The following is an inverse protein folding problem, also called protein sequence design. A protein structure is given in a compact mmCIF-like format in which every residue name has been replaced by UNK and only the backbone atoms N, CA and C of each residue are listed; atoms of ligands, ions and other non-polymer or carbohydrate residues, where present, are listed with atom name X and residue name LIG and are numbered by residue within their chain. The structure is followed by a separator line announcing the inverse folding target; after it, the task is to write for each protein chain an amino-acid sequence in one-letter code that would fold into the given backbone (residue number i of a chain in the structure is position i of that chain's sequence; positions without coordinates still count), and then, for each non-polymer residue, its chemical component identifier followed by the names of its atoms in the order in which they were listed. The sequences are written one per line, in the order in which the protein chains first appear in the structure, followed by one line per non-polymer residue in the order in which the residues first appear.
data_IF_870511563908
#
_entry.id   IF_870511563908
#
_cell.length_a   1.000
_cell.length_b   1.000
_cell.length_c   1.000
_cell.angle_alpha   90.00
_cell.angle_beta   90.00
_cell.angle_gamma   90.00
#
_symmetry.space_group_name_H-M   'P 1'
#
loop_
_entity.id
_entity.type
_entity.pdbx_description
1 polymer ?
#
# COMPACT_ATOMS: atom_id res chain seq x y z
N UNK A 1 -2.82 17.38 15.43
CA UNK A 1 -4.26 16.78 16.32
C UNK A 1 -4.55 16.05 15.27
N UNK A 2 -4.35 15.13 15.88
CA UNK A 2 -5.13 13.32 14.59
C UNK A 2 -6.66 13.87 15.00
N UNK A 3 -7.51 12.89 13.48
CA UNK A 3 -8.69 13.32 13.63
C UNK A 3 -9.33 12.03 14.28
N UNK A 4 -9.92 12.51 15.26
CA UNK A 4 -10.39 11.16 16.07
C UNK A 4 -11.77 10.35 15.26
N UNK A 5 -12.21 10.66 14.53
CA UNK A 5 -13.05 9.70 13.49
C UNK A 5 -12.37 9.02 12.76
N UNK A 6 -11.12 9.93 12.18
CA UNK A 6 -10.43 9.13 11.06
C UNK A 6 -9.39 7.96 11.79
N UNK A 7 -8.98 8.25 12.76
CA UNK A 7 -8.76 6.74 13.42
C UNK A 7 -9.59 5.89 13.85
N UNK A 8 -10.72 6.26 14.37
CA UNK A 8 -11.67 5.36 14.79
C UNK A 8 -12.25 4.49 13.28
N UNK A 9 -12.90 4.94 12.33
CA UNK A 9 -12.60 4.60 11.35
C UNK A 9 -11.93 3.57 10.59
N UNK A 10 -10.23 3.55 10.76
CA UNK A 10 -9.23 2.92 10.73
C UNK A 10 -9.11 1.72 11.43
N UNK A 11 -9.60 1.81 12.85
CA UNK A 11 -9.55 0.77 13.94
C UNK A 11 -10.66 -0.12 13.42
N UNK A 12 -11.98 0.55 13.10
CA UNK A 12 -12.88 -0.50 11.92
C UNK A 12 -12.76 -1.14 11.21
N UNK A 13 -11.68 -0.45 10.14
CA UNK A 13 -11.07 -1.45 9.09
C UNK A 13 -10.49 -2.52 9.16
N UNK A 14 -9.29 -2.00 10.57
CA UNK A 14 -8.52 -3.27 10.56
C UNK A 14 -8.71 -4.55 11.30
N UNK A 15 -9.84 -3.83 12.24
CA UNK A 15 -10.33 -5.10 12.78
C UNK A 15 -11.62 -5.92 11.80
N UNK A 16 -12.19 -5.11 11.08
CA UNK A 16 -12.98 -5.95 9.48
C UNK A 16 -11.95 -7.06 8.71
N UNK A 17 -10.63 -6.30 8.47
CA UNK A 17 -9.73 -7.33 7.73
C UNK A 17 -9.47 -8.39 8.33
N UNK A 18 -9.14 -8.28 9.89
CA UNK A 18 -8.58 -9.43 11.10
C UNK A 18 -9.72 -10.92 11.04
N UNK A 19 -11.29 -9.95 11.21
CA UNK A 19 -12.24 -10.67 11.19
C UNK A 19 -12.30 -11.31 9.93
N UNK A 20 -12.25 -11.21 8.94
CA UNK A 20 -11.91 -11.96 7.49
C UNK A 20 -10.83 -12.79 7.32
N UNK A 21 -9.80 -12.42 8.27
CA UNK A 21 -8.52 -13.28 8.16
C UNK A 21 -7.53 -13.02 6.73
N UNK A 22 -7.91 -12.00 6.83
CA UNK A 22 -7.47 -11.27 5.35
C UNK A 22 -5.44 -11.66 5.40
N UNK A 23 -4.66 -12.27 4.62
CA UNK A 23 -3.43 -12.72 5.10
C UNK A 23 -2.52 -10.92 4.50
N UNK A 24 -1.30 -11.02 5.19
CA UNK A 24 -1.22 -9.75 5.47
C UNK A 24 -0.62 -9.56 3.55
N UNK A 25 0.16 -10.49 3.03
CA UNK A 25 0.15 -10.37 1.76
C UNK A 25 -0.94 -9.92 0.46
N UNK A 26 -1.94 -10.10 0.80
CA UNK A 26 -3.51 -9.76 0.31
C UNK A 26 -3.66 -8.08 0.92
N UNK A 27 -3.27 -7.76 2.09
CA UNK A 27 -3.23 -6.56 2.28
C UNK A 27 -2.40 -5.17 1.17
N UNK A 28 -1.20 -6.02 1.49
CA UNK A 28 -0.34 -5.38 0.51
C UNK A 28 -0.80 -5.47 -1.14
N UNK A 29 -1.46 -6.30 -1.66
CA UNK A 29 -1.84 -6.27 -3.08
C UNK A 29 -2.89 -5.87 -3.09
N UNK A 30 -3.74 -5.48 -2.08
CA UNK A 30 -5.19 -5.05 -1.84
C UNK A 30 -4.66 -3.75 -2.08
N UNK A 31 -3.80 -3.39 -1.17
CA UNK A 31 -2.62 -1.73 -1.67
C UNK A 31 -2.57 -1.62 -2.86
N UNK A 32 -1.86 -2.34 -3.54
CA UNK A 32 -1.19 -1.84 -4.10
C UNK A 32 -2.21 -1.73 -5.85
N UNK A 33 -2.85 -2.53 -5.90
CA UNK A 33 -4.40 -2.76 -6.89
C UNK A 33 -4.84 -1.16 -6.44
N UNK A 34 -5.05 -0.72 -5.37
CA UNK A 34 -5.68 0.73 -5.01
C UNK A 34 -4.61 1.96 -5.69
N UNK A 35 -3.56 1.67 -5.54
CA UNK A 35 -2.88 2.44 -6.25
C UNK A 35 -2.31 2.69 -7.85
N UNK A 36 -2.95 1.43 -8.35
CA UNK A 36 -2.71 1.45 -9.83
C UNK A 36 -4.23 2.36 -10.38
N UNK A 37 -5.31 2.15 -9.47
CA UNK A 37 -6.73 2.83 -9.86
C UNK A 37 -6.78 4.61 -9.58
N UNK A 38 -5.85 4.61 -8.86
CA UNK A 38 -5.37 6.49 -8.77
C UNK A 38 -4.76 6.79 -9.85
N UNK A 39 -4.07 6.24 -10.37
CA UNK A 39 -2.53 6.31 -11.48
C UNK A 39 -3.67 6.35 -12.77
N UNK A 40 -4.47 5.19 -12.69
CA UNK A 40 -5.50 5.22 -14.08
C UNK A 40 -6.54 6.30 -13.97
N UNK A 41 -6.98 6.42 -12.90
CA UNK A 41 -8.40 7.54 -12.98
C UNK A 41 -7.81 8.64 -13.03
N UNK A 42 -6.24 9.14 -12.97
CA UNK A 42 -5.65 10.22 -12.87
C UNK A 42 -5.80 11.18 -11.89
N UNK A 43 -6.36 10.85 -10.73
CA UNK A 43 -6.16 11.24 -9.48
C UNK A 43 -5.06 11.79 -8.59
N UNK A 44 -3.75 11.33 -9.29
CA UNK A 44 -1.97 11.76 -8.98
C UNK A 44 -2.18 12.82 -9.67
N UNK A 45 -2.75 14.14 -9.41
CA UNK A 45 -2.50 15.22 -10.90
C UNK A 45 -1.05 16.12 -10.22
N UNK A 46 -1.12 15.81 -9.37
CA UNK A 46 0.49 16.60 -8.83
C UNK A 46 1.77 15.93 -9.16
N UNK A 47 1.54 14.60 -9.72
CA UNK A 47 2.50 13.68 -10.24
C UNK A 47 3.02 13.53 -11.90
N UNK A 48 4.01 14.06 -12.35
CA UNK A 48 3.69 14.18 -13.68
C UNK A 48 3.69 12.61 -14.49
N UNK A 49 2.99 12.65 -15.49
CA UNK A 49 2.62 11.14 -16.47
C UNK A 49 4.14 10.22 -16.78
N UNK A 50 5.51 10.84 -17.09
CA UNK A 50 6.32 10.15 -16.97
C UNK A 50 6.80 9.27 -15.51
N UNK A 51 6.43 10.22 -14.84
CA UNK A 51 7.38 9.70 -13.29
C UNK A 51 6.09 8.54 -12.91
N UNK A 52 4.69 8.81 -13.57
CA UNK A 52 3.80 7.50 -13.08
C UNK A 52 4.35 6.15 -13.89
N UNK A 53 4.56 6.64 -14.91
CA UNK A 53 5.16 5.54 -15.94
C UNK A 53 5.90 4.80 -15.25
N UNK A 54 7.07 5.37 -14.85
CA UNK A 54 8.13 4.37 -14.11
C UNK A 54 7.79 3.73 -13.23
N UNK A 55 6.90 4.12 -12.39
CA UNK A 55 5.77 3.64 -11.13
C UNK A 55 5.00 1.77 -11.57
N UNK A 56 4.30 2.30 -12.41
CA UNK A 56 3.34 1.18 -12.64
C UNK A 56 4.02 -0.24 -13.19
N UNK A 57 5.41 -0.22 -13.74
CA UNK A 57 5.94 -1.60 -13.82
C UNK A 57 6.03 -2.33 -12.08
N UNK A 58 6.12 -1.95 -11.06
CA UNK A 58 6.59 -1.69 -9.85
C UNK A 58 4.85 -2.40 -9.61
N UNK A 59 4.25 -1.60 -9.50
CA UNK A 59 2.97 -2.13 -9.10
C UNK A 59 2.50 -3.25 -9.35
N UNK A 60 2.66 -3.28 -10.96
CA UNK A 60 1.60 -4.14 -11.16
C UNK A 60 2.26 -5.42 -10.78
N UNK A 61 3.72 -5.50 -10.84
CA UNK A 61 4.98 -6.93 -10.31
C UNK A 61 4.12 -7.49 -8.31
N UNK A 62 3.63 -6.08 -7.96
CA UNK A 62 3.74 -6.52 -6.43
C UNK A 62 1.98 -7.11 -6.44
N UNK A 63 1.41 -7.00 -6.93
CA UNK A 63 0.05 -7.59 -7.57
C UNK A 63 0.19 -8.71 -7.62
N UNK A 64 1.27 -9.34 -8.66
CA UNK A 64 1.54 -10.87 -8.99
C UNK A 64 2.13 -11.84 -7.34
N UNK A 65 1.16 -12.73 -7.31
CA UNK A 65 1.38 -13.41 -6.21
C UNK A 65 2.74 -14.43 -6.38
N UNK A 66 3.14 -15.07 -7.31
CA UNK A 66 4.57 -16.05 -6.77
C UNK A 66 5.46 -15.23 -7.07
N UNK A 67 6.18 -14.56 -7.72
CA UNK A 67 7.22 -13.77 -8.02
C UNK A 67 7.64 -13.27 -6.76
N UNK A 68 6.79 -12.65 -6.12
CA UNK A 68 7.01 -11.82 -4.72
C UNK A 68 6.96 -12.66 -3.89
N UNK A 69 6.33 -13.27 -3.41
CA UNK A 69 6.78 -14.28 -2.02
C UNK A 69 7.71 -15.44 -2.22
N UNK A 70 7.70 -15.99 -3.51
CA UNK A 70 8.58 -17.10 -3.97
C UNK A 70 10.23 -17.34 -4.04
N UNK A 71 10.29 -15.36 -4.26
CA UNK A 71 11.48 -14.94 -5.07
C UNK A 71 12.03 -13.49 -3.76
N UNK A 72 12.30 -14.00 -2.69
CA UNK A 72 13.33 -12.95 -1.69
C UNK A 72 14.59 -11.80 -2.46
N UNK A 73 15.13 -12.36 -3.39
CA UNK A 73 15.95 -11.78 -3.98
C UNK A 73 15.55 -10.56 -5.50
N UNK A 74 14.74 -11.22 -5.84
CA UNK A 74 14.28 -10.06 -6.67
C UNK A 74 13.24 -8.96 -5.96
N UNK A 75 12.62 -9.88 -4.71
CA UNK A 75 11.86 -8.47 -3.68
C UNK A 75 12.57 -7.35 -3.33
N UNK A 76 13.99 -7.99 -2.72
CA UNK A 76 15.24 -7.02 -2.04
C UNK A 76 15.68 -6.08 -3.52
N UNK A 77 15.93 -6.74 -4.79
CA UNK A 77 16.50 -5.96 -5.60
C UNK A 77 15.34 -4.98 -6.24
N UNK A 78 14.04 -5.07 -6.35
CA UNK A 78 13.37 -4.29 -6.60
C UNK A 78 12.91 -3.14 -5.35
N UNK A 79 12.84 -3.47 -4.14
CA UNK A 79 13.02 -2.42 -3.08
C UNK A 79 14.07 -1.49 -3.37
N UNK A 80 15.33 -2.40 -3.19
CA UNK A 80 16.76 -1.16 -2.88
C UNK A 80 16.52 -0.38 -4.63
N UNK A 81 16.05 -0.69 -6.06
CA UNK A 81 15.91 0.08 -7.01
C UNK A 81 15.28 1.51 -6.48
N UNK A 82 13.87 0.51 -6.29
CA UNK A 82 12.72 1.78 -5.56
C UNK A 82 13.45 2.95 -4.86
N UNK A 83 14.19 2.05 -3.49
CA UNK A 83 14.94 2.64 -2.64
C UNK A 83 15.80 4.43 -3.09
N UNK A 84 16.45 3.61 -4.42
CA UNK A 84 17.98 4.97 -5.24
C UNK A 84 16.99 5.87 -5.84
N UNK A 85 15.61 5.47 -6.62
CA UNK A 85 14.87 6.32 -7.28
C UNK A 85 14.73 7.49 -6.38
N UNK A 86 13.87 7.01 -5.14
CA UNK A 86 13.14 7.74 -4.03
C UNK A 86 14.59 8.86 -3.46
N UNK A 87 15.71 8.50 -2.98
CA UNK A 87 16.81 9.16 -2.48
C UNK A 87 16.96 10.28 -3.40
N UNK A 88 17.03 10.09 -5.01
CA UNK A 88 17.06 10.61 -5.77
C UNK A 88 16.19 12.26 -6.18
N UNK A 89 14.90 11.84 -5.21
CA UNK A 89 13.78 12.84 -5.47
C UNK A 89 13.82 13.59 -4.05
N UNK A 90 13.84 12.47 -3.38
CA UNK A 90 13.63 13.43 -2.25
C UNK A 90 13.64 14.64 -1.65
N UNK A 91 14.46 15.66 -1.52
CA UNK A 91 14.49 16.68 -1.59
C UNK A 91 14.04 17.82 -2.91
N UNK A 92 13.85 17.14 -4.06
CA UNK A 92 13.70 18.40 -5.32
C UNK A 92 11.87 17.78 -5.89
N UNK A 93 11.72 16.31 -4.89
CA UNK A 93 9.76 16.17 -5.72
C UNK A 93 9.91 15.17 -4.92
N UNK A 94 9.00 16.26 -3.13
CA UNK A 94 8.60 15.27 -2.54
C UNK A 94 7.05 14.34 -2.54
N UNK A 95 6.61 14.93 -3.42
CA UNK A 95 5.31 14.15 -4.23
C UNK A 95 5.49 12.99 -4.48
N UNK A 96 6.76 13.18 -5.47
CA UNK A 96 6.83 11.67 -6.11
C UNK A 96 8.15 11.15 -5.18
N UNK A 97 8.70 11.44 -4.59
CA UNK A 97 9.40 10.29 -2.90
C UNK A 97 8.14 9.99 -2.40
N UNK A 98 7.48 10.65 -2.44
CA UNK A 98 6.04 10.04 -1.00
C UNK A 98 5.48 8.82 -1.80
N UNK A 99 4.90 9.08 -3.16
CA UNK A 99 4.81 8.14 -3.64
C UNK A 99 5.38 6.92 -4.13
N UNK A 100 6.90 7.23 -3.98
CA UNK A 100 7.59 5.83 -3.78
C UNK A 100 7.45 5.04 -2.93
N UNK A 101 7.73 5.91 -1.80
CA UNK A 101 7.12 5.30 -0.16
C UNK A 101 6.04 4.55 -0.37
N UNK A 102 5.19 5.01 -0.91
CA UNK A 102 3.75 4.05 -1.07
C UNK A 102 3.86 2.67 -1.78
N UNK A 103 4.66 2.63 -3.16
CA UNK A 103 4.85 1.41 -3.61
C UNK A 103 5.82 0.63 -2.98
N UNK A 104 6.96 1.72 -2.06
CA UNK A 104 7.54 0.54 -1.45
C UNK A 104 7.01 -0.48 -0.53
N UNK A 105 5.61 0.08 0.06
CA UNK A 105 4.94 -1.02 0.93
C UNK A 105 4.74 -1.84 0.52
N UNK A 106 3.88 -2.15 -0.84
CA UNK A 106 3.73 -3.22 -1.60
C UNK A 106 4.74 -4.45 -1.84
N UNK A 107 5.71 -4.05 -1.28
CA UNK A 107 6.77 -5.02 -1.04
C UNK A 107 7.05 -5.53 0.64
N UNK A 108 6.53 -5.09 1.14
CA UNK A 108 6.79 -4.84 2.84
C UNK A 108 5.94 -6.47 2.95
N UNK A 109 6.73 -7.33 3.94
CA UNK A 109 6.76 -8.93 4.60
C UNK A 109 5.80 -8.57 5.93
N UNK A 110 5.30 -9.55 6.43
CA UNK A 110 5.26 -9.71 7.54
C UNK A 110 5.74 -9.63 9.24
N UNK A 111 7.11 -10.45 8.41
CA UNK A 111 7.83 -10.46 9.41
C UNK A 111 8.83 -9.33 9.44
N UNK A 112 9.01 -8.06 8.65
CA UNK A 112 9.42 -6.95 8.51
C UNK A 112 8.83 -5.91 9.48
N UNK A 113 7.17 -6.21 9.03
CA UNK A 113 6.41 -5.33 9.92
C UNK A 113 6.18 -5.52 11.31
N UNK A 114 6.42 -7.15 11.90
CA UNK A 114 6.36 -7.36 13.06
C UNK A 114 7.57 -6.98 14.09
N UNK A 115 8.87 -7.08 13.27
CA UNK A 115 10.42 -6.35 13.65
C UNK A 115 10.31 -5.21 13.53
N UNK A 116 9.87 -4.32 12.92
CA UNK A 116 9.69 -2.50 13.11
C UNK A 116 8.94 -1.87 14.62
N UNK A 117 7.90 -3.31 14.57
CA UNK A 117 7.29 -3.05 16.15
C UNK A 117 6.31 -1.72 16.51
N UNK A 118 5.59 -1.40 15.58
CA UNK A 118 4.79 -0.47 15.45
C UNK A 118 3.92 -0.67 16.09
N UNK A 119 3.49 -1.73 16.52
CA UNK A 119 2.42 -1.71 17.76
C UNK A 119 1.09 -1.90 17.04
N UNK A 120 0.38 -2.21 15.73
CA UNK A 120 -0.35 -1.68 15.57
C UNK A 120 -0.84 -3.80 14.58
N UNK A 121 -1.89 -3.65 14.56
CA UNK A 121 -2.24 -5.41 13.65
C UNK A 121 -1.99 -5.28 12.47
N UNK A 122 -2.74 -4.57 11.73
CA UNK A 122 -2.34 -4.34 10.19
C UNK A 122 -1.34 -3.03 9.65
N UNK A 123 -1.03 -3.19 8.72
CA UNK A 123 -0.13 -1.87 8.22
C UNK A 123 -0.62 -0.69 7.58
N UNK A 124 -2.41 -1.17 7.78
CA UNK A 124 -3.07 -0.52 6.63
C UNK A 124 -3.32 1.32 7.39
N UNK A 125 -2.95 1.15 8.54
CA UNK A 125 -3.24 2.95 8.72
C UNK A 125 -2.18 3.88 7.78
N UNK A 126 -0.93 2.89 8.70
CA UNK A 126 0.52 3.53 8.08
C UNK A 126 0.25 3.78 6.46
N UNK A 127 -0.19 2.77 5.48
CA UNK A 127 -0.14 2.76 4.11
C UNK A 127 -1.19 4.30 3.50
N UNK A 128 -2.26 4.45 4.67
CA UNK A 128 -3.21 5.98 4.47
C UNK A 128 -2.50 7.03 4.42
N UNK A 129 -1.94 6.95 5.75
CA UNK A 129 -1.10 8.08 6.21
C UNK A 129 -0.29 8.61 4.92
N UNK A 130 0.68 7.84 4.56
CA UNK A 130 1.46 8.07 3.92
C UNK A 130 1.31 8.83 2.67
N UNK A 131 -0.21 7.73 1.70
CA UNK A 131 -0.93 7.97 1.02
C UNK A 131 -1.44 9.62 1.02
N UNK A 132 -1.87 9.70 2.35
CA UNK A 132 -2.60 11.65 2.55
C UNK A 132 -1.86 12.44 2.50
N UNK A 133 -0.24 12.56 2.84
CA UNK A 133 0.15 13.18 2.22
C UNK A 133 0.76 13.68 0.78
N UNK A 134 -0.16 12.90 -0.21
CA UNK A 134 -0.09 13.39 -1.82
C UNK A 134 -1.13 13.30 -2.57
N UNK A 135 -2.24 13.06 -1.42
CA UNK A 135 -3.41 12.91 -1.86
C UNK A 135 -4.30 12.79 -0.68
N UNK A 136 -4.63 13.93 -0.15
CA UNK A 136 -5.43 14.77 0.65
C UNK A 136 -6.82 14.14 0.48
N UNK A 137 -7.56 14.27 1.14
CA UNK A 137 -9.08 13.39 0.98
C UNK A 137 -9.37 12.40 0.61
N UNK A 138 -8.23 11.46 0.45
CA UNK A 138 -8.40 9.91 -0.16
C UNK A 138 -9.19 8.86 0.86
N UNK A 139 -9.46 9.71 2.34
CA UNK A 139 -10.05 8.70 3.31
C UNK A 139 -10.76 8.07 2.68
N UNK A 140 -12.35 8.29 2.40
CA UNK A 140 -13.10 7.65 2.33
C UNK A 140 -13.23 6.49 1.06
N UNK A 141 -12.46 7.20 -0.26
CA UNK A 141 -12.59 5.89 -1.06
C UNK A 141 -11.16 4.90 -0.72
N UNK A 142 -10.01 5.35 -0.05
CA UNK A 142 -9.44 4.38 0.35
C UNK A 142 -10.07 3.57 1.34
N UNK A 143 -11.01 3.77 2.58
CA UNK A 143 -11.43 2.80 3.06
C UNK A 143 -12.70 2.07 2.71
N UNK A 144 -13.79 2.56 1.47
CA UNK A 144 -14.29 1.76 0.50
C UNK A 144 -13.64 0.90 -0.51
N UNK A 145 -12.46 0.92 -0.25
CA UNK A 145 -11.70 0.13 -1.33
C UNK A 145 -11.34 -1.36 -0.83
N UNK A 146 -10.79 -1.12 0.74
CA UNK A 146 -10.62 -2.28 1.00
C UNK A 146 -11.95 -2.93 1.86
N UNK A 147 -12.68 -2.05 2.41
CA UNK A 147 -14.35 -2.80 2.48
C UNK A 147 -14.96 -3.41 1.40
N UNK A 148 -14.62 -2.97 -0.34
CA UNK A 148 -15.32 -3.67 -1.54
C UNK A 148 -14.55 -4.86 -1.92
N UNK A 149 -12.86 -4.77 -1.19
CA UNK A 149 -11.57 -6.21 -1.47
C UNK A 149 -12.61 -7.23 -0.36
N UNK A 150 -12.98 -6.99 0.88
CA UNK A 150 -13.51 -7.71 2.10
C UNK A 150 -14.77 -8.17 1.79
N UNK A 151 -15.56 -7.35 1.24
CA UNK A 151 -17.21 -8.15 0.55
C UNK A 151 -16.75 -9.13 -0.05
N UNK A 152 -15.99 -9.04 -1.21
CA UNK A 152 -15.92 -9.63 -2.61
C UNK A 152 -15.09 -10.91 -2.50
N UNK A 153 -14.40 -11.10 -1.25
CA UNK A 153 -13.23 -12.39 -0.95
C UNK A 153 -14.24 -12.80 0.66
N UNK A 154 -14.82 -13.00 0.81
CA UNK A 154 -16.20 -13.64 1.99
C UNK A 154 -15.22 -14.28 2.31
N UNK A 155 -14.58 -14.75 3.49
CA UNK A 155 -14.36 -16.33 3.22
C UNK A 155 -12.64 -16.90 2.40
N UNK A 156 -11.52 -15.74 3.24
CA UNK A 156 -10.39 -16.78 3.30
C UNK A 156 -10.17 -18.33 3.87
N UNK A 157 -11.18 -19.28 3.40
CA UNK A 157 -11.06 -20.64 3.76
C UNK A 157 -9.50 -21.14 4.16
N UNK A 158 -8.79 -21.03 5.21
CA UNK A 158 -7.94 -21.68 5.74
C UNK A 158 -8.27 -22.99 5.31
N UNK A 159 -7.52 -23.57 3.41
CA UNK A 159 -7.40 -24.79 3.56
C UNK A 159 -6.32 -25.21 4.09
N UNK A 160 -6.68 -26.50 5.62
CA UNK A 160 -6.45 -27.31 6.16
C UNK A 160 -5.07 -28.23 5.50
#
# INVERSE_FOLDING_TARGET
MIDSLEVQEFDYLEQALLEASVPFSEITRQYARYLLSLIDGGVLASISTPKLKVLIPYIEKSIQREPIESDGDLRRRLVLELWTVEQQHRKSDEDFANLIRCVLFCFATEECWIEEGTGDATPIYLYFLTLKKILPGTRKAFIRSFQGFIAANGKYTLHE
#
